data_IF_519820315339
#
_entry.id   IF_519820315339
#
_cell.length_a   1.000
_cell.length_b   1.000
_cell.length_c   1.000
_cell.angle_alpha   90.00
_cell.angle_beta   90.00
_cell.angle_gamma   90.00
#
_symmetry.space_group_name_H-M   'P 1'
#
loop_
_entity.id
_entity.type
_entity.pdbx_description
1 polymer ?
#
# COMPACT_ATOMS: atom_id res chain seq x y z
N UNK A 1 -1.84 7.31 -4.01
CA UNK A 1 -2.25 5.82 -4.37
C UNK A 1 -3.34 5.46 -3.78
N UNK A 2 -4.09 4.22 -3.70
CA UNK A 2 -5.28 3.66 -3.15
C UNK A 2 -4.39 2.11 -2.86
N UNK A 3 -5.18 2.34 -1.58
CA UNK A 3 -4.76 0.68 -0.60
C UNK A 3 -6.03 0.26 -0.55
N UNK A 4 -6.35 -0.76 -1.01
CA UNK A 4 -7.91 -1.79 -1.12
C UNK A 4 -7.64 -3.22 -0.10
N UNK A 5 -8.69 -3.15 0.36
CA UNK A 5 -9.02 -4.42 0.78
C UNK A 5 -8.98 -5.96 -0.06
N UNK A 6 -8.79 -6.78 0.79
CA UNK A 6 -9.19 -8.12 0.25
C UNK A 6 -10.67 -8.31 -0.99
N UNK A 7 -11.62 -7.21 -0.61
CA UNK A 7 -13.06 -7.09 -1.58
C UNK A 7 -13.08 -5.81 -2.27
N UNK A 8 -11.65 -5.30 -2.29
CA UNK A 8 -11.68 -4.37 -3.56
C UNK A 8 -11.99 -2.92 -2.67
N UNK A 9 -12.66 -3.15 -1.37
CA UNK A 9 -12.74 -1.65 -0.15
C UNK A 9 -11.75 -0.96 -0.69
N UNK A 10 -11.77 0.47 -0.55
CA UNK A 10 -11.12 1.26 -0.52
C UNK A 10 -10.31 1.45 0.76
N UNK A 11 -9.10 1.55 1.32
CA UNK A 11 -9.24 1.15 2.95
C UNK A 11 -8.40 2.90 3.30
N UNK A 12 -7.62 3.35 2.21
CA UNK A 12 -6.69 4.60 2.14
C UNK A 12 -6.63 4.61 0.96
N UNK A 13 -6.65 6.15 0.31
CA UNK A 13 -6.57 7.07 -0.60
C UNK A 13 -6.00 8.18 0.27
N UNK A 14 -4.35 8.03 -0.13
CA UNK A 14 -3.59 9.07 -0.38
C UNK A 14 -2.69 9.87 -1.43
N UNK A 15 -3.23 11.43 -0.83
CA UNK A 15 -2.89 12.15 -2.02
C UNK A 15 -1.16 12.33 -1.66
N UNK A 16 -0.27 11.94 -2.52
CA UNK A 16 1.47 12.43 -2.69
C UNK A 16 1.69 11.38 -1.94
N UNK A 17 2.71 10.86 -3.11
CA UNK A 17 4.09 10.14 -2.93
C UNK A 17 5.07 9.49 -1.21
N UNK A 18 4.58 9.57 -0.20
CA UNK A 18 4.91 9.04 1.06
C UNK A 18 4.20 8.04 1.47
N UNK A 19 4.51 6.93 1.87
CA UNK A 19 3.95 5.63 2.21
C UNK A 19 4.96 5.47 3.83
N UNK A 20 6.25 6.54 4.54
CA UNK A 20 6.87 6.73 5.41
C UNK A 20 6.25 6.27 6.44
N UNK A 21 6.60 4.86 7.02
CA UNK A 21 6.39 4.21 8.15
C UNK A 21 5.14 3.71 8.56
N UNK A 22 4.75 3.46 7.48
CA UNK A 22 2.81 3.11 7.42
C UNK A 22 2.96 1.90 7.43
N UNK A 23 2.33 1.33 7.95
CA UNK A 23 1.75 -0.41 8.23
C UNK A 23 0.60 -0.79 7.35
N UNK A 24 1.32 -1.73 6.45
CA UNK A 24 0.67 -2.17 5.41
C UNK A 24 0.49 -3.78 5.30
N UNK A 25 0.44 -4.30 6.48
CA UNK A 25 0.85 -5.95 7.01
C UNK A 25 -0.58 -6.49 6.09
N UNK A 26 -0.39 -7.77 5.24
CA UNK A 26 -1.23 -8.21 4.66
C UNK A 26 -2.03 -7.57 3.87
N UNK A 27 -1.62 -6.09 3.29
CA UNK A 27 -2.26 -5.57 2.44
C UNK A 27 -2.10 -6.02 0.66
N UNK A 28 -3.41 -6.03 -0.14
CA UNK A 28 -3.29 -6.26 -1.57
C UNK A 28 -2.73 -5.14 -2.37
N UNK A 29 -1.48 -5.15 -2.52
CA UNK A 29 -0.97 -5.02 -3.71
C UNK A 29 -0.95 -4.91 -5.00
N UNK A 30 -1.67 -6.01 -5.69
CA UNK A 30 -1.58 -6.56 -6.68
C UNK A 30 -1.45 -5.76 -8.27
N UNK A 31 -2.17 -4.74 -8.11
CA UNK A 31 -2.60 -3.79 -8.97
C UNK A 31 -1.95 -2.24 -8.23
N UNK A 32 -1.17 -1.49 -7.43
CA UNK A 32 -1.06 -0.87 -6.76
C UNK A 32 0.42 -0.41 -7.63
N UNK A 33 0.51 1.21 -8.26
CA UNK A 33 0.82 1.69 -8.92
C UNK A 33 2.44 2.45 -7.51
N UNK A 34 2.85 1.89 -7.38
CA UNK A 34 4.46 1.76 -6.56
C UNK A 34 5.30 2.60 -6.95
N UNK A 35 5.64 2.67 -8.25
CA UNK A 35 6.79 3.25 -8.92
C UNK A 35 7.75 4.60 -8.47
N UNK A 36 6.74 5.37 -8.00
CA UNK A 36 7.71 6.55 -7.64
C UNK A 36 7.39 6.81 -5.76
N UNK A 37 6.51 5.75 -4.98
CA UNK A 37 6.37 5.98 -4.20
C UNK A 37 7.43 5.84 -2.78
N UNK A 38 7.85 6.62 -1.85
CA UNK A 38 8.44 6.32 -0.89
C UNK A 38 7.87 5.56 0.59
N UNK A 39 8.42 4.22 0.35
CA UNK A 39 8.22 3.64 1.28
C UNK A 39 8.93 3.37 2.47
N UNK A 40 9.95 4.00 2.89
CA UNK A 40 11.30 4.27 4.09
C UNK A 40 10.33 3.63 5.36
N UNK A 41 10.45 2.71 5.69
CA UNK A 41 9.90 2.12 7.47
C UNK A 41 8.45 2.00 6.82
N UNK A 42 8.29 1.34 5.90
CA UNK A 42 7.05 1.16 5.39
C UNK A 42 6.92 -0.32 6.27
N UNK A 43 5.91 -0.93 7.29
CA UNK A 43 5.79 -2.04 7.51
C UNK A 43 4.51 -2.92 6.35
N UNK A 44 6.10 -3.98 5.69
CA UNK A 44 4.87 -5.01 3.98
C UNK A 44 4.78 -6.27 4.78
N UNK A 45 4.80 -6.31 5.85
CA UNK A 45 5.30 -7.73 6.40
C UNK A 45 3.75 -8.45 5.82
N UNK A 46 3.91 -9.51 5.14
CA UNK A 46 2.76 -9.99 4.14
C UNK A 46 1.92 -9.29 3.18
N UNK A 47 2.47 -8.63 3.03
CA UNK A 47 1.56 -7.59 1.70
C UNK A 47 1.95 -8.38 0.33
N UNK A 48 0.82 -8.81 -0.35
CA UNK A 48 0.65 -9.84 -1.42
C UNK A 48 0.42 -8.66 -2.75
N UNK A 49 0.97 -9.43 -3.85
CA UNK A 49 1.38 -8.89 -5.21
C UNK A 49 0.46 -9.71 -6.36
N UNK A 50 -0.14 -10.76 -5.93
CA UNK A 50 -1.22 -11.42 -6.76
C UNK A 50 -2.32 -10.57 -6.92
#
# INVERSE_FOLDING_TARGET
>A
MEIRTERGALLHSVEGDTLVGTTLTDAHLGHATLSRTNLTGANLTGANRD
#
